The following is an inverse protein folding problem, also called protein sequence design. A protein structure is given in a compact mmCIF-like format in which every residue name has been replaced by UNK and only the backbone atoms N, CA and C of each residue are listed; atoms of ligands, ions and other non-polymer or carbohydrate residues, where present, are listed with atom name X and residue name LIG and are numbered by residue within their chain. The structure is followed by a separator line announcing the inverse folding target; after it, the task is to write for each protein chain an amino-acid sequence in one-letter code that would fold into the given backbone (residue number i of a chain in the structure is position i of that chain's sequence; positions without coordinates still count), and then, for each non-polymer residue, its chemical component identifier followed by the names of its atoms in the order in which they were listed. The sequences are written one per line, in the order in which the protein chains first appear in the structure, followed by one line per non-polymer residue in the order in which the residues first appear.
data_IF_586875600186
#
_entry.id   IF_586875600186
#
_cell.length_a   1.000
_cell.length_b   1.000
_cell.length_c   1.000
_cell.angle_alpha   90.00
_cell.angle_beta   90.00
_cell.angle_gamma   90.00
#
_symmetry.space_group_name_H-M   'P 1'
#
loop_
_entity.id
_entity.type
_entity.pdbx_description
1 polymer ?
#
# COMPACT_ATOMS: atom_id res chain seq x y z
N UNK A 1 14.73 29.52 11.88
CA UNK A 1 14.86 29.06 9.67
C UNK A 1 14.37 27.57 9.71
N UNK A 2 13.20 27.75 9.28
CA UNK A 2 13.03 26.05 8.76
C UNK A 2 13.28 25.89 7.32
N UNK A 3 14.19 24.95 7.57
CA UNK A 3 14.97 24.45 5.91
C UNK A 3 13.86 23.49 5.55
N UNK A 4 13.42 23.96 4.65
CA UNK A 4 12.64 22.73 3.59
C UNK A 4 13.72 21.73 3.42
N UNK A 5 13.96 20.82 4.26
CA UNK A 5 14.54 19.72 3.51
C UNK A 5 13.44 18.99 2.22
N UNK A 6 14.69 18.96 1.23
CA UNK A 6 13.77 18.37 -0.05
C UNK A 6 13.77 16.76 0.36
N UNK A 7 12.62 16.15 0.54
CA UNK A 7 12.67 15.04 0.62
C UNK A 7 12.91 13.51 -0.40
N UNK A 8 14.14 13.03 -0.89
CA UNK A 8 13.76 12.28 -1.87
C UNK A 8 13.21 10.84 -1.40
N UNK A 9 11.80 10.51 -2.62
CA UNK A 9 11.51 9.56 -1.96
C UNK A 9 11.92 8.14 -3.06
N UNK A 10 12.46 7.27 -2.79
CA UNK A 10 12.90 6.30 -3.14
C UNK A 10 11.29 5.34 -3.98
N UNK A 11 10.90 5.19 -5.06
CA UNK A 11 9.48 4.23 -5.70
C UNK A 11 10.06 3.09 -6.37
N UNK A 12 9.89 1.97 -6.02
CA UNK A 12 9.83 0.84 -6.94
C UNK A 12 9.14 0.30 -8.04
N UNK A 13 9.23 0.25 -9.16
CA UNK A 13 8.25 -0.44 -9.83
C UNK A 13 7.86 -2.08 -10.01
N UNK A 14 7.02 -2.39 -9.40
CA UNK A 14 6.85 -3.68 -8.95
C UNK A 14 5.79 -4.08 -10.55
N UNK A 15 5.50 -5.39 -10.60
CA UNK A 15 4.55 -6.01 -11.44
C UNK A 15 4.13 -7.18 -10.35
N UNK A 16 2.51 -6.75 -9.96
CA UNK A 16 1.65 -7.58 -9.30
C UNK A 16 0.38 -7.79 -10.20
N UNK A 17 0.44 -9.51 -10.44
CA UNK A 17 -0.48 -10.05 -10.68
C UNK A 17 -1.25 -9.21 -12.11
N UNK A 18 -0.02 -8.78 -13.31
CA UNK A 18 -0.27 -8.41 -14.04
C UNK A 18 -0.81 -6.57 -14.15
N UNK A 19 -0.91 -6.05 -12.91
CA UNK A 19 -1.07 -4.70 -12.78
C UNK A 19 0.49 -3.65 -12.39
N UNK A 20 0.66 -2.83 -12.95
CA UNK A 20 1.83 -2.41 -12.22
C UNK A 20 1.21 -1.18 -10.98
N UNK A 21 2.53 -1.61 -9.79
CA UNK A 21 2.10 -0.70 -8.68
C UNK A 21 3.37 -0.17 -8.74
N UNK A 22 3.53 1.08 -7.49
CA UNK A 22 4.91 1.98 -7.25
C UNK A 22 5.23 2.39 -6.08
N UNK A 23 5.09 1.42 -5.05
CA UNK A 23 5.27 1.48 -3.89
C UNK A 23 6.85 2.81 -3.44
N UNK A 24 6.51 3.45 -2.27
CA UNK A 24 7.46 4.01 -1.56
C UNK A 24 8.65 2.85 -1.09
N UNK A 25 9.57 2.69 -1.41
CA UNK A 25 10.59 1.85 -0.14
C UNK A 25 11.04 2.23 0.88
N UNK A 26 10.76 1.71 2.04
CA UNK A 26 10.72 1.74 3.23
C UNK A 26 11.85 0.54 4.26
N UNK A 27 12.87 1.05 4.12
CA UNK A 27 14.05 0.40 5.08
C UNK A 27 14.11 0.25 6.32
N UNK A 28 12.64 0.89 7.60
CA UNK A 28 12.82 0.85 8.24
C UNK A 28 11.45 0.39 8.79
N UNK A 29 10.62 -0.22 7.92
CA UNK A 29 9.14 -0.80 7.73
C UNK A 29 9.44 -1.95 7.12
N UNK A 30 8.91 -3.46 8.22
CA UNK A 30 8.49 -4.69 7.62
C UNK A 30 7.30 -4.84 6.28
N UNK A 31 7.11 -3.86 6.73
CA UNK A 31 5.29 -4.34 6.47
C UNK A 31 5.06 -3.79 4.90
N UNK A 32 4.51 -4.37 3.71
CA UNK A 32 4.29 -3.77 2.77
C UNK A 32 3.28 -3.82 2.20
N UNK A 33 2.26 -2.97 1.75
CA UNK A 33 0.80 -2.99 1.60
C UNK A 33 0.91 -2.07 0.13
N UNK A 34 -0.49 -2.66 -0.58
CA UNK A 34 -1.19 -1.34 -1.15
C UNK A 34 -2.16 -0.64 -1.09
N UNK A 35 -2.30 0.32 -1.95
CA UNK A 35 -4.04 0.74 -2.00
C UNK A 35 -4.77 -0.30 -2.48
N UNK A 36 -5.95 -0.17 -1.72
CA UNK A 36 -7.50 -1.21 -2.03
C UNK A 36 -8.11 -0.02 -3.35
N UNK A 37 -8.10 -0.50 -4.65
CA UNK A 37 -8.74 0.41 -5.58
C UNK A 37 -10.25 0.40 -5.06
N UNK A 38 -10.74 0.05 -4.69
CA UNK A 38 -12.40 0.28 -4.32
C UNK A 38 -12.49 1.42 -3.26
N UNK A 39 -11.45 1.37 -1.94
CA UNK A 39 -11.49 2.53 -1.29
C UNK A 39 -10.84 3.98 -1.91
N UNK A 40 -10.07 3.87 -3.11
CA UNK A 40 -9.62 5.11 -3.60
C UNK A 40 -10.90 5.91 -4.50
N UNK A 41 -12.06 4.98 -5.50
CA UNK A 41 -12.87 4.90 -6.07
C UNK A 41 -14.09 5.42 -5.11
N UNK A 42 -14.05 5.28 -4.05
CA UNK A 42 -15.43 5.74 -2.97
C UNK A 42 -14.58 7.51 -2.49
N UNK A 43 -13.73 7.46 -2.31
CA UNK A 43 -13.16 8.82 -2.37
C UNK A 43 -12.81 9.90 -3.57
N UNK A 44 -12.44 9.38 -4.31
CA UNK A 44 -11.68 9.82 -5.26
C UNK A 44 -12.10 8.93 -6.68
N UNK A 45 -13.50 9.14 -7.35
CA UNK A 45 -14.00 8.18 -8.22
C UNK A 45 -13.26 8.46 -10.05
N UNK A 46 -13.03 7.49 -10.13
CA UNK A 46 -11.79 7.68 -11.91
C UNK A 46 -10.27 7.76 -11.14
N UNK A 47 -9.74 8.27 -10.29
CA UNK A 47 -8.53 9.10 -9.91
C UNK A 47 -7.45 7.64 -9.42
N UNK A 48 -7.94 6.82 -9.64
CA UNK A 48 -6.89 5.52 -9.24
C UNK A 48 -5.31 5.31 -10.22
N UNK A 49 -5.76 5.44 -11.45
CA UNK A 49 -4.80 5.59 -12.51
C UNK A 49 -3.81 7.05 -12.09
N UNK A 50 -4.23 8.22 -11.43
CA UNK A 50 -3.57 9.21 -11.03
C UNK A 50 -2.59 9.59 -9.84
N UNK A 51 -3.09 8.33 -9.13
CA UNK A 51 -1.72 8.23 -7.96
C UNK A 51 -0.84 7.64 -8.07
N UNK A 52 0.11 8.37 -7.70
CA UNK A 52 1.49 8.05 -8.14
C UNK A 52 2.44 6.81 -7.70
N UNK A 53 1.56 6.14 -6.91
CA UNK A 53 1.42 4.29 -6.36
C UNK A 53 0.81 3.42 -6.80
N UNK A 54 -0.46 3.95 -7.72
CA UNK A 54 -1.77 3.50 -8.30
C UNK A 54 -2.09 2.29 -7.10
N UNK A 55 -3.77 2.12 -7.20
CA UNK A 55 -4.40 1.11 -6.58
C UNK A 55 -4.21 0.11 -6.99
N UNK A 56 -4.13 -1.09 -6.08
CA UNK A 56 -4.23 -2.46 -6.79
C UNK A 56 -5.50 -2.73 -6.31
N UNK A 57 -6.39 -3.96 -7.50
CA UNK A 57 -7.66 -4.33 -7.51
C UNK A 57 -7.33 -5.94 -7.25
N UNK A 58 -7.84 -6.88 -6.31
CA UNK A 58 -7.64 -7.82 -6.08
C UNK A 58 -8.27 -8.79 -7.26
N UNK A 59 -7.92 -9.39 -8.08
CA UNK A 59 -8.24 -10.56 -8.82
C UNK A 59 -8.86 -11.86 -8.23
N UNK A 60 -10.27 -12.32 -9.10
CA UNK A 60 -10.48 -13.14 -7.98
C UNK A 60 -10.09 -14.43 -7.97
N UNK A 61 -10.69 -14.77 -6.43
CA UNK A 61 -11.74 -14.39 -5.52
C UNK A 61 -11.28 -13.08 -4.98
N UNK A 62 -12.59 -12.44 -3.88
CA UNK A 62 -12.19 -11.21 -3.91
C UNK A 62 -11.60 -11.07 -2.54
N UNK A 63 -10.55 -10.38 -2.42
CA UNK A 63 -10.11 -10.37 -0.81
C UNK A 63 -10.58 -9.78 0.10
N UNK A 64 -10.65 -10.99 1.31
CA UNK A 64 -11.37 -10.81 2.35
C UNK A 64 -10.55 -9.72 3.65
N UNK A 65 -10.99 -8.42 3.92
CA UNK A 65 -10.41 -8.13 5.08
C UNK A 65 -9.94 -8.68 6.12
N UNK A 66 -8.50 -8.71 6.29
CA UNK A 66 -8.23 -9.50 7.61
C UNK A 66 -7.97 -8.53 8.54
N UNK A 67 -6.99 -8.86 9.55
CA UNK A 67 -7.01 -7.55 10.76
C UNK A 67 -6.39 -6.55 10.75
N UNK A 68 -7.14 -5.56 11.51
CA UNK A 68 -6.36 -4.01 11.10
C UNK A 68 -4.88 -4.13 12.03
N UNK A 69 -3.80 -3.68 11.65
CA UNK A 69 -2.51 -2.78 12.17
C UNK A 69 -2.00 -1.85 11.51
N UNK A 70 -2.34 -0.97 13.02
CA UNK A 70 -1.88 0.41 12.83
C UNK A 70 -0.65 0.12 12.21
N UNK A 71 0.04 0.52 10.76
CA UNK A 71 1.68 0.46 10.97
C UNK A 71 1.99 2.49 10.91
N UNK A 72 2.31 2.74 11.53
CA UNK A 72 3.18 4.39 11.43
C UNK A 72 4.27 4.06 10.48
N UNK A 73 4.05 5.13 9.37
CA UNK A 73 4.93 4.78 8.46
C UNK A 73 5.15 6.28 8.57
N UNK A 74 6.56 7.29 8.79
CA UNK A 74 6.94 8.59 8.75
C UNK A 74 5.67 9.14 9.96
N UNK A 75 5.87 10.84 9.71
CA UNK A 75 5.75 11.27 11.10
C UNK A 75 3.59 11.13 10.90
N UNK A 76 3.37 9.98 11.45
CA UNK A 76 1.51 9.85 11.22
C UNK A 76 1.08 9.27 10.60
N UNK A 77 1.40 8.21 9.12
CA UNK A 77 0.48 7.79 8.37
C UNK A 77 -0.18 6.72 9.41
N UNK A 78 -1.58 6.46 9.91
CA UNK A 78 -1.77 5.43 10.67
C UNK A 78 -2.30 4.77 9.35
N UNK A 79 -2.35 3.53 9.22
CA UNK A 79 -2.97 2.45 7.82
C UNK A 79 -3.53 1.62 8.36
N UNK A 80 -4.60 1.29 7.87
CA UNK A 80 -5.93 -0.13 8.40
C UNK A 80 -6.39 -0.49 7.31
N UNK A 81 -6.18 -2.26 7.93
CA UNK A 81 -6.46 -3.44 7.06
C UNK A 81 -5.82 -4.00 6.17
N UNK A 82 -5.25 -5.50 6.63
CA UNK A 82 -4.53 -6.17 5.35
C UNK A 82 -5.48 -7.23 4.88
N UNK A 83 -6.25 -6.85 3.75
CA UNK A 83 -7.02 -7.99 2.72
C UNK A 83 -5.73 -9.20 2.36
N UNK A 84 -6.48 -10.15 3.19
CA UNK A 84 -6.02 -11.34 2.74
C UNK A 84 -7.24 -12.48 1.87
N UNK A 85 -6.70 -13.48 0.85
CA UNK A 85 -7.71 -14.16 0.42
C UNK A 85 -8.53 -15.02 1.79
N UNK A 86 -9.15 -15.67 1.46
CA UNK A 86 -9.92 -16.33 2.88
C UNK A 86 -8.79 -17.46 2.91
N UNK A 87 -8.31 -18.15 2.65
CA UNK A 87 -7.18 -18.97 2.67
C UNK A 87 -5.72 -18.87 3.12
N UNK A 88 -5.38 -17.44 3.36
CA UNK A 88 -4.24 -17.10 3.52
C UNK A 88 -3.85 -15.68 3.34
N UNK A 89 -2.14 -15.84 3.47
CA UNK A 89 -1.52 -14.59 2.99
C UNK A 89 -1.78 -14.26 1.81
N UNK A 90 -1.71 -12.64 1.14
CA UNK A 90 -1.70 -12.29 -0.06
C UNK A 90 -0.72 -12.71 -0.45
N UNK A 91 0.07 -13.63 -1.86
CA UNK A 91 1.56 -12.89 -2.29
C UNK A 91 1.04 -12.16 -3.50
N UNK A 92 2.32 -11.46 -3.78
CA UNK A 92 2.78 -10.71 -5.30
C UNK A 92 4.05 -11.26 -5.35
N UNK A 93 4.40 -12.17 -6.37
CA UNK A 93 5.56 -12.90 -7.11
C UNK A 93 6.16 -13.18 -5.83
N UNK A 94 5.92 -13.88 -4.44
CA UNK A 94 6.68 -14.23 -3.18
C UNK A 94 6.46 -13.45 -2.12
N UNK A 95 6.48 -12.50 -2.39
CA UNK A 95 6.05 -10.94 -1.32
C UNK A 95 4.44 -10.80 -1.00
N UNK A 96 4.71 -11.05 0.76
CA UNK A 96 3.45 -10.79 1.20
C UNK A 96 3.10 -9.47 1.16
N UNK A 97 1.81 -9.08 1.02
CA UNK A 97 1.03 -7.66 1.34
C UNK A 97 -0.02 -7.61 2.15
N UNK A 98 -0.16 -6.38 2.49
CA UNK A 98 -1.66 -6.21 2.83
C UNK A 98 -2.27 -5.36 1.58
N UNK A 99 -3.48 -5.27 1.57
CA UNK A 99 -4.26 -3.84 1.29
C UNK A 99 -4.78 -2.88 2.03
N UNK A 100 -4.62 -1.49 1.59
CA UNK A 100 -5.01 -0.92 2.67
C UNK A 100 -6.64 0.14 2.27
N UNK A 101 -6.77 0.04 3.44
CA UNK A 101 -8.84 0.40 3.27
C UNK A 101 -8.94 1.94 3.50
N UNK A 102 -7.83 2.50 4.61
CA UNK A 102 -8.19 3.80 5.27
C UNK A 102 -6.32 4.24 5.27
N UNK A 103 -6.50 5.78 5.40
CA UNK A 103 -5.20 6.36 6.18
C UNK A 103 -5.79 7.60 6.87
N UNK A 104 -4.64 8.07 7.31
CA UNK A 104 -4.44 9.23 8.42
C UNK A 104 -3.71 9.98 7.21
N UNK A 105 -4.16 10.20 6.06
CA UNK A 105 -3.00 11.03 5.18
C UNK A 105 -3.34 11.34 3.65
N UNK A 106 -2.60 11.60 2.78
CA UNK A 106 -2.68 11.24 1.65
C UNK A 106 -2.27 9.59 1.30
N UNK A 107 -3.01 8.69 0.87
CA UNK A 107 -2.80 7.57 0.23
C UNK A 107 -1.90 6.92 -0.41
N UNK A 108 -1.08 6.03 0.08
CA UNK A 108 0.57 5.80 -0.70
C UNK A 108 0.60 4.41 -0.24
N UNK A 109 1.43 3.59 -0.93
CA UNK A 109 1.83 2.08 -0.76
C UNK A 109 3.27 2.12 -0.64
N UNK A 110 3.77 0.75 0.14
CA UNK A 110 4.71 0.58 0.63
C UNK A 110 5.66 -1.02 0.36
N UNK A 111 6.77 -0.92 -0.02
CA UNK A 111 7.49 -1.68 0.14
C UNK A 111 8.27 -2.26 1.24
N UNK A 112 8.32 -2.77 1.79
CA UNK A 112 8.97 -2.86 3.65
C UNK A 112 10.33 -3.62 3.49
N UNK A 113 11.37 -3.44 3.63
CA UNK A 113 12.53 -3.92 3.69
C UNK A 113 13.52 -4.42 4.86
N UNK A 114 12.64 -3.79 6.09
CA UNK A 114 13.13 -4.23 7.69
C UNK A 114 12.83 -5.86 7.73
N UNK A 115 13.43 -6.15 8.88
CA UNK A 115 13.20 -7.41 9.31
C UNK A 115 11.79 -7.22 9.83
N UNK A 116 11.30 -8.99 9.80
CA UNK A 116 10.54 -8.76 10.53
C UNK A 116 10.36 -9.60 12.22
#
# INVERSE_FOLDING_TARGET
MSSSATSVQLVAHLEVDQDNVYPLVLTQSPNTFFIMEEWIEDIFPGRCEELLFKSYKCQPPQCTPGPLADVKIFDKVEVGVFCAPPDGEVFANGIVFGLVNESKGAPYASLGLAPR
#
